data_IF_630372340357
#
_entry.id   IF_630372340357
#
_cell.length_a   1.000
_cell.length_b   1.000
_cell.length_c   1.000
_cell.angle_alpha   90.00
_cell.angle_beta   90.00
_cell.angle_gamma   90.00
#
_symmetry.space_group_name_H-M   'P 1'
#
loop_
_entity.id
_entity.type
_entity.pdbx_description
1 polymer ?
#
# COMPACT_ATOMS: atom_id res chain seq x y z
N UNK A 1 1.52 -15.62 -19.69
CA UNK A 1 2.05 -15.17 -18.59
C UNK A 1 1.43 -14.41 -17.58
N UNK A 2 1.02 -14.89 -16.26
CA UNK A 2 0.61 -14.04 -15.25
C UNK A 2 -0.51 -14.82 -14.82
N UNK A 3 0.07 -16.12 -13.94
CA UNK A 3 -0.56 -17.00 -12.89
C UNK A 3 0.60 -17.17 -11.95
N UNK A 4 0.39 -15.85 -11.13
CA UNK A 4 1.58 -16.15 -9.61
C UNK A 4 0.90 -14.92 -8.29
N UNK A 5 -0.30 -16.84 -8.21
CA UNK A 5 0.04 -16.73 -6.65
C UNK A 5 -1.07 -15.50 -5.85
N UNK A 6 -2.25 -15.86 -5.88
CA UNK A 6 -3.58 -15.45 -4.63
C UNK A 6 -3.41 -16.46 -3.62
N UNK A 7 -2.23 -16.38 -2.89
CA UNK A 7 -2.33 -16.90 -1.59
C UNK A 7 -2.46 -15.59 -0.27
N UNK A 8 -3.91 -15.50 -0.15
CA UNK A 8 -4.71 -14.85 0.91
C UNK A 8 -3.39 -14.09 1.75
N UNK A 9 -2.82 -13.10 0.92
CA UNK A 9 -1.93 -12.32 1.64
C UNK A 9 -2.68 -10.77 2.07
N UNK A 10 -3.13 -10.87 3.43
CA UNK A 10 -3.58 -9.98 3.74
C UNK A 10 -2.24 -8.82 3.91
N UNK A 11 -2.65 -7.31 3.90
CA UNK A 11 -2.11 -6.08 3.87
C UNK A 11 -1.61 -5.95 5.44
N UNK A 12 -0.24 -5.31 5.80
CA UNK A 12 -0.12 -5.68 6.75
C UNK A 12 1.12 -4.75 7.01
N UNK A 13 1.04 -3.42 8.42
CA UNK A 13 1.49 -2.41 9.14
C UNK A 13 3.04 -2.52 8.51
N UNK A 14 4.04 -3.57 8.49
CA UNK A 14 5.11 -3.93 8.21
C UNK A 14 5.66 -3.93 6.85
N UNK A 15 4.62 -4.45 5.73
CA UNK A 15 5.00 -4.82 4.36
C UNK A 15 5.38 -2.99 4.13
N UNK A 16 6.06 -3.37 3.44
CA UNK A 16 6.74 -2.22 2.59
C UNK A 16 5.81 -1.60 1.57
N UNK A 17 5.59 -0.12 1.14
CA UNK A 17 4.73 0.24 0.06
C UNK A 17 4.94 -0.15 -1.21
N UNK A 18 6.18 -0.91 -1.29
CA UNK A 18 6.67 -1.47 -2.60
C UNK A 18 5.87 -2.61 -2.79
N UNK A 19 6.00 -3.38 -1.69
CA UNK A 19 5.38 -4.81 -1.64
C UNK A 19 4.23 -4.96 -2.15
N UNK A 20 3.45 -3.95 -1.16
CA UNK A 20 2.08 -4.00 -1.11
C UNK A 20 1.81 -3.77 -2.53
N UNK A 21 2.51 -3.01 -3.41
CA UNK A 21 1.64 -2.04 -4.39
C UNK A 21 2.47 -3.49 -5.85
N UNK A 22 3.06 -4.28 -5.42
CA UNK A 22 3.55 -5.43 -6.07
C UNK A 22 2.23 -6.55 -5.70
N UNK A 23 1.74 -6.30 -4.36
CA UNK A 23 1.22 -7.64 -4.02
C UNK A 23 -0.78 -7.19 -4.73
N UNK A 24 -0.86 -5.87 -4.67
CA UNK A 24 -2.38 -5.69 -5.73
C UNK A 24 -2.05 -4.24 -6.16
N UNK A 25 -2.27 -4.42 -7.77
CA UNK A 25 -2.50 -3.24 -8.14
C UNK A 25 -3.37 -1.91 -8.14
N UNK A 26 -4.23 -1.99 -7.63
CA UNK A 26 -5.17 -1.06 -6.84
C UNK A 26 -4.81 -0.55 -5.56
N UNK A 27 -3.58 -0.97 -5.31
CA UNK A 27 -3.23 -0.32 -3.78
C UNK A 27 -2.12 0.68 -4.17
N UNK A 28 -1.67 0.80 -5.21
CA UNK A 28 -0.93 1.72 -5.61
C UNK A 28 -1.78 3.08 -5.50
N UNK A 29 -3.45 3.10 -6.32
CA UNK A 29 -4.78 3.79 -5.91
C UNK A 29 -5.11 4.36 -4.79
N UNK A 30 -5.33 3.02 -3.96
CA UNK A 30 -5.26 3.31 -2.43
C UNK A 30 -4.25 4.65 -1.71
N UNK A 31 -2.84 4.24 -2.06
CA UNK A 31 -1.68 5.03 -1.66
C UNK A 31 -1.88 6.41 -2.23
N UNK A 32 -1.91 6.59 -3.64
CA UNK A 32 -1.89 7.86 -4.09
C UNK A 32 -3.75 8.98 -3.74
N UNK A 33 -4.56 7.90 -3.20
CA UNK A 33 -5.49 8.71 -2.63
C UNK A 33 -5.18 9.39 -1.26
N UNK A 34 -4.64 8.66 -0.47
CA UNK A 34 -4.25 9.38 0.86
C UNK A 34 -2.84 10.12 0.51
N UNK A 35 -2.71 10.74 -0.72
CA UNK A 35 -1.23 11.71 -0.88
C UNK A 35 -0.07 10.81 -0.39
N UNK A 36 0.20 9.52 -0.26
CA UNK A 36 1.23 8.74 -0.49
C UNK A 36 1.93 8.22 -1.45
N UNK A 37 2.32 9.05 -2.59
CA UNK A 37 2.62 9.00 -3.83
C UNK A 37 1.90 9.31 -4.96
N UNK A 38 2.12 9.62 -5.93
CA UNK A 38 1.64 10.25 -6.65
C UNK A 38 2.01 11.42 -7.38
N UNK A 39 2.35 12.62 -7.08
CA UNK A 39 3.57 13.42 -7.11
C UNK A 39 4.88 13.14 -8.05
N UNK A 40 4.85 13.66 -9.09
CA UNK A 40 5.94 13.39 -10.36
C UNK A 40 7.17 13.76 -9.98
N UNK A 41 7.29 14.28 -8.04
CA UNK A 41 8.34 14.82 -7.89
C UNK A 41 8.74 14.66 -6.05
N UNK A 42 7.44 13.79 -5.84
CA UNK A 42 7.62 13.38 -4.26
C UNK A 42 8.11 11.80 -4.49
N UNK A 43 8.98 11.44 -4.21
CA UNK A 43 9.44 10.24 -4.38
C UNK A 43 9.58 9.14 -3.13
N UNK A 44 7.78 8.46 -3.52
CA UNK A 44 7.36 7.97 -3.08
C UNK A 44 8.85 6.91 -2.42
N UNK A 45 8.91 6.42 -1.12
CA UNK A 45 9.97 5.66 -0.41
C UNK A 45 9.46 3.90 -0.27
N UNK A 46 9.43 3.71 -1.72
CA UNK A 46 8.70 2.15 -1.87
C UNK A 46 9.69 1.41 -0.74
N UNK A 47 10.81 2.21 -0.09
CA UNK A 47 11.76 1.01 0.72
C UNK A 47 11.44 1.24 2.38
N UNK A 48 10.52 2.39 2.60
CA UNK A 48 9.31 2.39 3.64
C UNK A 48 8.12 1.62 3.87
N UNK A 49 8.14 1.12 5.06
CA UNK A 49 7.34 0.27 5.45
C UNK A 49 5.78 1.29 5.68
N UNK A 50 4.72 0.90 5.39
CA UNK A 50 3.29 1.13 5.03
C UNK A 50 2.86 2.53 6.45
N UNK A 51 3.18 1.56 7.66
CA UNK A 51 3.64 1.88 8.94
C UNK A 51 4.50 3.37 8.96
N UNK A 52 5.59 3.48 8.40
CA UNK A 52 6.56 4.85 8.60
C UNK A 52 5.94 5.94 7.51
N UNK A 53 5.78 5.14 6.30
CA UNK A 53 4.68 6.53 5.48
C UNK A 53 3.96 6.94 6.70
N UNK A 54 2.84 6.01 6.76
CA UNK A 54 1.68 6.57 7.72
C UNK A 54 1.73 7.91 8.54
N UNK A 55 2.97 7.34 9.55
CA UNK A 55 3.43 7.98 10.58
C UNK A 55 4.07 9.32 10.16
N UNK A 56 5.14 9.65 9.23
CA UNK A 56 5.27 10.49 8.48
C UNK A 56 4.43 11.79 7.89
N UNK A 57 3.63 11.51 7.11
CA UNK A 57 2.20 12.23 6.67
C UNK A 57 0.96 12.05 7.64
N UNK A 58 1.09 11.52 8.52
CA UNK A 58 -0.07 11.77 9.46
C UNK A 58 -1.60 11.20 9.35
N UNK A 59 -0.70 10.09 8.64
CA UNK A 59 -2.10 9.01 8.40
C UNK A 59 -2.31 8.06 8.98
N UNK A 60 -3.35 7.68 9.36
CA UNK A 60 -3.82 6.16 10.13
C UNK A 60 -3.64 5.25 9.59
N UNK A 61 -2.51 4.68 9.87
CA UNK A 61 -2.10 3.00 9.03
C UNK A 61 -3.99 2.09 9.25
N UNK A 62 -4.08 1.94 10.08
CA UNK A 62 -5.24 1.11 10.21
C UNK A 62 -6.56 1.46 8.87
N UNK A 63 -6.63 2.60 8.60
CA UNK A 63 -7.74 3.04 7.87
C UNK A 63 -6.95 2.55 6.03
N UNK A 64 -5.74 2.84 6.15
CA UNK A 64 -5.25 2.64 5.00
C UNK A 64 -4.78 1.06 5.10
N UNK A 65 -4.81 0.30 5.96
CA UNK A 65 -5.06 -1.33 5.96
C UNK A 65 -6.42 -2.00 5.63
N UNK A 66 -7.09 -1.50 6.11
CA UNK A 66 -8.64 -1.33 5.94
C UNK A 66 -8.80 -1.27 4.35
N UNK A 67 -8.15 -0.05 3.93
CA UNK A 67 -8.87 -0.13 2.65
C UNK A 67 -8.25 -0.66 1.52
N UNK A 68 -6.93 -1.53 2.29
CA UNK A 68 -6.20 -2.23 1.35
C UNK A 68 -6.34 -3.66 1.39
N UNK A 69 -7.08 -3.80 2.52
CA UNK A 69 -7.46 -5.14 2.28
C UNK A 69 -8.91 -5.24 2.20
N UNK A 70 -9.76 -4.60 2.36
CA UNK A 70 -10.99 -4.61 1.28
C UNK A 70 -11.01 -4.51 0.26
N UNK A 71 -10.02 -4.61 -0.64
CA UNK A 71 -9.21 -4.59 -2.20
C UNK A 71 -8.94 -6.44 -1.95
N UNK A 72 -8.88 -7.00 -1.76
CA UNK A 72 -8.84 -8.44 -1.36
C UNK A 72 -9.88 -9.36 -0.89
N UNK A 73 -10.64 -8.87 -0.67
CA UNK A 73 -12.15 -9.45 0.02
C UNK A 73 -13.28 -9.39 -1.07
N UNK A 74 -13.50 -8.31 -2.03
CA UNK A 74 -13.92 -8.50 -3.14
C UNK A 74 -13.33 -9.76 -4.32
#
# INVERSE_FOLDING_TARGET
MSSDVQERSQFTADMTVGEAMQLHPEAAIVFSSYHLGGCSHCSINELETIEQVCMGYGVPVEQLLDSLNNLLED
#
